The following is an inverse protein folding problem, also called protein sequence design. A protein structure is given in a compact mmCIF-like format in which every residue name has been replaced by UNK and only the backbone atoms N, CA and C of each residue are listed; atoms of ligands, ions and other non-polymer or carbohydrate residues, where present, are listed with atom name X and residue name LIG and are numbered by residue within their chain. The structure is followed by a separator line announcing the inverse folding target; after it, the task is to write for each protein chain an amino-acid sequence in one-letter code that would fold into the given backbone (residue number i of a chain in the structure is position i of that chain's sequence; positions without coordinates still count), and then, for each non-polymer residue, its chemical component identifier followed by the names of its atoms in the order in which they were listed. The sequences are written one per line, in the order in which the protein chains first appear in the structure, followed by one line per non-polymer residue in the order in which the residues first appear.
data_IF_140892824358
#
_entry.id   IF_140892824358
#
_cell.length_a   1.000
_cell.length_b   1.000
_cell.length_c   1.000
_cell.angle_alpha   90.00
_cell.angle_beta   90.00
_cell.angle_gamma   90.00
#
_symmetry.space_group_name_H-M   'P 1'
#
loop_
_entity.id
_entity.type
_entity.pdbx_description
1 polymer ?
#
# COMPACT_ATOMS: atom_id res chain seq x y z
N UNK A 1 5.65 -3.60 45.63
CA UNK A 1 5.31 -3.66 44.19
C UNK A 1 3.91 -2.64 44.09
N UNK A 2 3.80 -1.86 43.15
CA UNK A 2 2.94 -0.52 42.64
C UNK A 2 1.34 -1.37 41.98
N UNK A 3 1.02 -1.28 43.37
CA UNK A 3 -0.58 -1.82 43.11
C UNK A 3 -1.31 -1.27 41.81
N UNK A 4 -1.04 -0.02 41.28
CA UNK A 4 -1.68 0.35 40.09
C UNK A 4 -1.09 -0.32 39.11
N UNK A 5 0.02 -0.89 38.88
CA UNK A 5 0.46 -1.37 37.76
C UNK A 5 -0.29 -3.25 37.44
N UNK A 6 -0.70 -3.62 38.94
CA UNK A 6 -1.61 -4.84 38.79
C UNK A 6 -2.68 -4.94 38.44
N UNK A 7 -3.63 -3.58 38.67
CA UNK A 7 -4.74 -3.33 38.74
C UNK A 7 -5.28 -2.92 37.08
N UNK A 8 -4.17 -2.09 36.67
CA UNK A 8 -4.18 -1.27 35.24
C UNK A 8 -3.61 -3.25 34.29
N UNK A 9 -3.17 -4.00 34.54
CA UNK A 9 -3.08 -4.97 33.98
C UNK A 9 -4.39 -5.77 33.99
N UNK A 10 -4.90 -5.96 34.93
CA UNK A 10 -6.39 -6.57 35.04
C UNK A 10 -7.48 -5.88 34.16
N UNK A 11 -7.69 -4.67 34.52
CA UNK A 11 -8.61 -3.96 33.12
C UNK A 11 -8.02 -4.17 32.09
N UNK A 12 -6.37 -3.94 31.72
CA UNK A 12 -6.21 -4.69 29.85
C UNK A 12 -6.87 -5.91 30.18
N UNK A 13 -7.10 -7.33 30.64
CA UNK A 13 -6.90 -8.35 30.50
C UNK A 13 -8.57 -8.86 30.45
N UNK A 14 -9.33 -7.58 31.14
CA UNK A 14 -10.87 -7.67 31.03
C UNK A 14 -11.07 -6.85 30.01
N UNK A 15 -10.41 -6.42 28.49
CA UNK A 15 -10.89 -5.98 27.26
C UNK A 15 -10.80 -4.64 27.68
N UNK A 16 -10.88 -3.46 28.83
CA UNK A 16 -11.55 -2.65 28.60
C UNK A 16 -10.16 -1.06 28.53
N UNK A 17 -9.51 -1.92 27.85
CA UNK A 17 -7.86 -1.00 27.51
C UNK A 17 -8.65 -0.60 25.86
N UNK A 18 -7.93 0.18 25.25
CA UNK A 18 -7.17 0.11 24.01
C UNK A 18 -6.19 -0.53 23.56
N UNK A 19 -5.88 -1.00 22.24
CA UNK A 19 -4.88 -1.36 21.72
C UNK A 19 -2.85 -0.73 22.39
N UNK A 20 -3.37 0.47 22.14
CA UNK A 20 -2.17 1.51 22.47
C UNK A 20 -1.80 1.57 23.80
N UNK A 21 -2.70 1.63 24.66
CA UNK A 21 -3.19 1.83 25.72
C UNK A 21 -2.18 0.32 26.99
N UNK A 22 -3.09 -0.79 26.22
CA UNK A 22 -2.20 -2.30 26.47
C UNK A 22 -0.89 -2.13 25.80
N UNK A 23 -0.36 -2.04 25.02
CA UNK A 23 1.09 -1.98 24.37
C UNK A 23 2.18 -0.64 25.85
N UNK A 24 1.25 0.09 25.96
CA UNK A 24 1.92 1.16 26.73
C UNK A 24 2.41 0.46 28.04
N UNK A 25 1.26 -0.39 28.75
CA UNK A 25 1.63 -1.36 29.91
C UNK A 25 2.31 -2.32 29.90
N UNK A 26 2.70 -3.02 28.90
CA UNK A 26 3.19 -4.27 28.59
C UNK A 26 4.73 -3.67 28.78
N UNK A 27 4.49 -2.43 27.66
CA UNK A 27 7.05 -1.82 27.76
C UNK A 27 6.60 -1.57 29.68
N UNK A 28 5.74 -0.78 30.36
CA UNK A 28 5.82 -0.64 31.55
C UNK A 28 6.07 -1.91 32.60
N UNK A 29 5.53 -3.05 32.05
CA UNK A 29 5.84 -4.33 33.19
C UNK A 29 6.97 -4.84 32.51
N UNK A 30 7.55 -4.56 30.91
CA UNK A 30 8.61 -5.40 30.91
C UNK A 30 10.24 -4.51 31.82
N UNK A 31 9.82 -3.08 32.02
CA UNK A 31 10.45 -2.29 32.38
C UNK A 31 10.82 -2.38 34.06
N UNK A 32 10.12 -2.68 34.76
CA UNK A 32 9.19 -3.23 35.84
C UNK A 32 10.30 -4.64 36.23
N UNK A 33 9.78 -5.81 35.30
CA UNK A 33 10.88 -6.72 35.01
C UNK A 33 12.51 -6.59 34.76
N UNK A 34 12.62 -6.24 34.30
CA UNK A 34 14.19 -5.79 33.98
C UNK A 34 14.73 -5.24 35.22
N UNK A 35 13.90 -4.24 36.06
CA UNK A 35 14.72 -3.43 37.29
C UNK A 35 14.60 -4.75 38.77
N UNK A 36 13.21 -5.47 38.50
CA UNK A 36 13.05 -6.46 39.46
C UNK A 36 14.15 -7.59 39.54
N UNK A 37 14.44 -8.08 38.59
CA UNK A 37 15.47 -8.82 37.96
C UNK A 37 17.02 -8.49 38.21
N UNK A 38 17.12 -7.30 38.09
CA UNK A 38 18.98 -6.71 37.77
C UNK A 38 18.64 -6.96 39.85
N UNK A 39 17.68 -6.03 40.61
CA UNK A 39 17.75 -6.64 42.05
C UNK A 39 17.48 -7.69 42.59
N UNK A 40 17.11 -8.61 42.38
CA UNK A 40 17.34 -10.12 42.58
C UNK A 40 18.60 -9.98 42.10
N UNK A 41 19.19 -9.86 41.26
CA UNK A 41 20.75 -10.11 40.53
C UNK A 41 21.55 -9.82 41.51
N UNK A 42 21.36 -8.88 41.62
CA UNK A 42 22.16 -7.63 42.82
C UNK A 42 22.21 -8.61 44.77
N UNK A 43 21.60 -9.74 45.10
CA UNK A 43 21.38 -10.11 46.14
C UNK A 43 21.94 -11.39 46.65
N UNK A 44 21.93 -12.21 45.17
CA UNK A 44 22.29 -13.71 45.24
C UNK A 44 23.68 -13.80 44.99
N UNK A 45 24.47 -15.48 44.63
CA UNK A 45 25.39 -15.81 44.03
C UNK A 45 25.75 -15.11 42.95
N UNK A 46 26.62 -15.38 42.63
CA UNK A 46 27.56 -15.29 41.12
C UNK A 46 27.30 -16.44 40.81
N UNK A 47 27.64 -16.57 38.77
CA UNK A 47 27.73 -17.88 38.64
C UNK A 47 28.30 -19.04 39.27
N UNK A 48 29.22 -18.22 39.92
CA UNK A 48 30.65 -19.24 40.39
C UNK A 48 29.98 -19.75 42.50
N UNK A 49 29.22 -19.64 42.27
CA UNK A 49 28.85 -19.78 44.20
C UNK A 49 28.93 -18.39 44.64
N UNK A 50 29.92 -17.79 44.30
CA UNK A 50 30.56 -17.03 45.41
C UNK A 50 28.78 -15.51 45.99
N UNK A 51 28.82 -15.13 47.10
CA UNK A 51 27.97 -14.06 47.17
C UNK A 51 28.05 -12.72 46.74
N UNK A 52 27.35 -12.04 45.72
CA UNK A 52 27.74 -10.96 45.77
C UNK A 52 27.88 -9.90 46.66
N UNK A 53 28.08 -8.38 46.16
CA UNK A 53 28.46 -7.85 47.44
C UNK A 53 27.63 -6.99 48.85
N UNK A 54 25.66 -7.01 48.54
CA UNK A 54 25.58 -6.73 49.90
C UNK A 54 25.76 -8.18 50.65
N UNK A 55 25.05 -9.46 50.10
CA UNK A 55 25.15 -10.63 50.84
C UNK A 55 26.62 -11.36 51.18
N UNK A 56 27.84 -10.64 50.76
CA UNK A 56 29.24 -10.45 51.52
C UNK A 56 29.45 -10.16 52.64
N UNK A 57 29.00 -9.01 52.05
CA UNK A 57 28.90 -7.68 53.85
C UNK A 57 28.20 -8.38 55.04
N UNK A 58 27.37 -8.60 54.59
CA UNK A 58 26.08 -9.06 55.59
C UNK A 58 26.70 -11.13 56.19
N UNK A 59 27.19 -12.00 55.66
CA UNK A 59 28.14 -12.81 55.92
C UNK A 59 29.33 -12.38 56.31
N UNK A 60 29.76 -11.44 56.31
CA UNK A 60 31.46 -11.02 57.37
C UNK A 60 31.09 -10.06 58.13
N UNK A 61 30.07 -9.48 58.38
CA UNK A 61 29.35 -8.96 59.77
C UNK A 61 29.23 -9.97 60.68
N UNK A 62 28.92 -11.25 60.20
CA UNK A 62 28.41 -12.51 61.30
C UNK A 62 26.97 -12.02 62.14
N UNK A 63 26.75 -11.01 61.81
CA UNK A 63 24.96 -10.61 61.84
C UNK A 63 23.82 -11.20 61.55
N UNK A 64 23.12 -12.58 62.01
CA UNK A 64 22.10 -13.07 61.83
C UNK A 64 21.04 -12.41 61.29
N UNK A 65 20.87 -11.54 61.09
CA UNK A 65 19.51 -10.45 61.72
C UNK A 65 19.58 -9.56 59.75
N UNK A 66 21.03 -9.42 59.58
CA UNK A 66 21.27 -8.55 58.10
C UNK A 66 21.10 -9.73 57.17
N UNK A 67 22.02 -11.13 57.29
CA UNK A 67 21.26 -12.45 56.78
C UNK A 67 19.27 -12.48 55.96
N UNK A 68 18.84 -12.65 57.19
CA UNK A 68 17.86 -12.99 57.08
C UNK A 68 16.86 -11.71 56.61
N UNK A 69 17.25 -10.48 56.85
CA UNK A 69 16.52 -9.17 56.00
C UNK A 69 17.42 -9.19 54.43
N UNK A 70 18.00 -9.95 53.98
CA UNK A 70 18.68 -10.15 52.74
C UNK A 70 17.68 -11.08 51.59
N UNK A 71 17.19 -12.06 52.72
CA UNK A 71 16.77 -13.45 52.07
C UNK A 71 15.41 -13.23 52.05
N UNK A 72 14.64 -12.43 53.13
CA UNK A 72 13.37 -11.78 53.05
C UNK A 72 13.04 -10.84 51.81
N UNK A 73 14.30 -10.10 51.25
CA UNK A 73 14.18 -8.87 50.55
C UNK A 73 14.15 -9.97 49.03
N UNK A 74 14.88 -10.69 49.13
CA UNK A 74 15.08 -11.42 47.86
C UNK A 74 13.70 -12.21 47.36
N UNK A 75 13.30 -12.80 48.50
CA UNK A 75 11.80 -13.63 48.96
C UNK A 75 10.82 -12.78 47.95
N UNK A 76 10.71 -11.59 48.68
CA UNK A 76 9.83 -10.28 48.00
C UNK A 76 9.97 -10.20 46.69
N UNK A 77 11.13 -10.06 46.03
CA UNK A 77 11.29 -9.66 45.13
C UNK A 77 11.28 -10.42 43.56
N UNK A 78 11.57 -11.72 44.29
CA UNK A 78 11.22 -13.22 43.61
C UNK A 78 9.68 -13.19 43.00
N UNK A 79 8.54 -13.08 44.30
CA UNK A 79 7.18 -13.10 44.49
C UNK A 79 6.64 -11.86 43.59
N UNK A 80 7.45 -10.72 43.46
CA UNK A 80 7.07 -9.28 42.82
C UNK A 80 7.74 -9.95 41.70
N UNK A 81 8.51 -10.49 40.42
CA UNK A 81 8.62 -10.83 39.47
C UNK A 81 7.99 -12.24 39.11
N UNK A 82 7.38 -13.13 39.76
CA UNK A 82 6.69 -14.29 39.14
C UNK A 82 5.21 -13.22 39.02
N UNK A 83 5.18 -12.26 39.92
CA UNK A 83 3.42 -11.75 39.57
C UNK A 83 3.44 -11.02 38.61
N UNK A 84 4.62 -9.86 38.19
CA UNK A 84 4.80 -9.53 36.74
C UNK A 84 4.65 -10.14 35.57
N UNK A 85 5.32 -11.50 35.67
CA UNK A 85 5.54 -12.42 34.61
C UNK A 85 4.00 -12.92 34.07
N UNK A 86 3.12 -12.83 35.00
CA UNK A 86 1.34 -13.39 35.21
C UNK A 86 0.90 -12.45 34.55
N UNK A 87 1.34 -11.08 34.67
CA UNK A 87 0.35 -9.82 34.14
C UNK A 87 1.02 -9.77 32.84
N UNK A 88 2.40 -9.70 32.53
CA UNK A 88 2.85 -9.42 31.66
C UNK A 88 2.73 -10.23 30.34
N UNK A 89 2.19 -11.76 30.44
CA UNK A 89 1.68 -12.78 29.79
C UNK A 89 -0.12 -12.75 29.51
N UNK A 90 -0.42 -11.92 30.37
CA UNK A 90 -1.96 -11.49 30.65
C UNK A 90 -2.07 -10.14 29.62
N UNK A 91 -0.96 -9.25 29.42
CA UNK A 91 -1.34 -8.21 28.83
C UNK A 91 -0.88 -8.46 27.23
N UNK A 92 -0.09 -9.72 27.05
CA UNK A 92 0.18 -9.73 26.01
C UNK A 92 -0.69 -10.40 25.35
N UNK A 93 -1.80 -11.85 25.83
CA UNK A 93 -2.96 -12.26 25.17
C UNK A 93 -4.02 -10.90 25.09
N UNK A 94 -3.90 -10.00 25.51
CA UNK A 94 -4.75 -8.78 25.62
C UNK A 94 -4.76 -7.60 24.15
N UNK A 95 -3.50 -7.45 24.03
CA UNK A 95 -2.46 -6.73 22.58
C UNK A 95 -3.46 -7.82 21.78
N UNK A 96 -3.00 -9.23 21.48
CA UNK A 96 -3.44 -9.69 20.45
C UNK A 96 -4.97 -9.49 20.20
N UNK A 97 -5.51 -9.99 21.12
CA UNK A 97 -7.15 -9.86 21.31
C UNK A 97 -7.96 -8.52 21.01
N UNK A 98 -7.36 -7.39 21.11
CA UNK A 98 -7.29 -5.92 20.93
C UNK A 98 -7.16 -5.66 19.31
N UNK A 99 -5.95 -6.22 18.69
CA UNK A 99 -5.33 -6.18 17.22
C UNK A 99 -6.75 -6.98 16.74
N UNK A 100 -6.84 -7.94 16.35
CA UNK A 100 -8.01 -9.16 16.12
C UNK A 100 -9.44 -8.37 16.32
N UNK A 101 -9.55 -7.74 16.99
CA UNK A 101 -11.18 -7.46 17.16
C UNK A 101 -10.98 -5.98 16.39
N UNK A 102 -10.01 -5.20 15.93
CA UNK A 102 -9.58 -4.09 14.92
C UNK A 102 -9.09 -4.79 13.36
N UNK A 103 -8.91 -5.59 13.48
CA UNK A 103 -8.13 -6.25 12.27
C UNK A 103 -9.18 -6.41 11.61
N UNK A 104 -10.46 -7.29 12.25
CA UNK A 104 -11.76 -8.03 11.81
C UNK A 104 -12.77 -7.29 10.98
N UNK A 105 -12.92 -6.23 11.71
CA UNK A 105 -13.61 -5.26 10.57
C UNK A 105 -12.93 -4.44 9.34
N UNK A 106 -11.69 -4.31 9.29
CA UNK A 106 -10.95 -3.70 8.41
C UNK A 106 -11.04 -5.05 7.52
N UNK A 107 -10.54 -6.18 7.84
CA UNK A 107 -10.80 -7.39 7.05
C UNK A 107 -11.75 -7.46 6.12
N UNK A 108 -13.19 -7.59 6.37
CA UNK A 108 -14.20 -7.38 6.10
C UNK A 108 -14.78 -6.53 5.31
N UNK A 109 -14.78 -5.49 5.57
CA UNK A 109 -14.66 -3.94 4.81
C UNK A 109 -13.33 -4.30 3.28
N UNK A 110 -12.84 -4.81 3.37
CA UNK A 110 -11.35 -5.07 2.60
C UNK A 110 -11.83 -5.85 1.21
N UNK A 111 -12.27 -7.36 2.18
CA UNK A 111 -13.16 -8.62 1.66
C UNK A 111 -14.50 -7.74 0.82
N UNK A 112 -15.08 -7.05 1.05
CA UNK A 112 -16.49 -6.43 0.26
C UNK A 112 -16.44 -5.95 -1.00
N UNK A 113 -14.98 -5.17 -0.80
CA UNK A 113 -14.72 -4.21 -2.28
C UNK A 113 -13.70 -4.87 -3.61
N UNK A 114 -13.06 -5.90 -2.60
CA UNK A 114 -12.32 -7.21 -3.69
C UNK A 114 -12.74 -7.51 -4.93
N UNK A 115 -14.49 -8.26 -4.48
CA UNK A 115 -14.84 -8.49 -6.02
C UNK A 115 -15.28 -7.35 -7.06
N UNK A 116 -15.37 -6.03 -6.47
CA UNK A 116 -15.33 -4.60 -7.27
C UNK A 116 -14.51 -4.46 -7.91
N UNK A 117 -13.25 -4.50 -7.62
CA UNK A 117 -11.71 -4.19 -7.94
C UNK A 117 -11.58 -5.05 -9.09
N UNK A 118 -11.94 -6.22 -9.00
CA UNK A 118 -11.75 -7.79 -9.82
C UNK A 118 -12.24 -7.15 -11.39
N UNK A 119 -13.32 -7.20 -10.84
CA UNK A 119 -14.33 -6.68 -12.11
C UNK A 119 -13.69 -5.54 -12.80
N UNK A 120 -13.73 -4.72 -12.10
CA UNK A 120 -12.99 -3.69 -12.84
C UNK A 120 -11.79 -3.54 -13.63
N UNK A 121 -10.72 -4.50 -13.09
CA UNK A 121 -9.64 -5.08 -13.56
C UNK A 121 -9.85 -5.89 -14.96
N UNK A 122 -10.97 -6.92 -14.68
CA UNK A 122 -11.31 -7.69 -15.95
C UNK A 122 -11.48 -6.99 -17.02
N UNK A 123 -12.14 -5.90 -16.85
CA UNK A 123 -13.19 -4.86 -18.14
C UNK A 123 -11.61 -3.94 -18.45
N UNK A 124 -10.86 -3.97 -17.77
CA UNK A 124 -10.26 -3.14 -18.27
C UNK A 124 -9.04 -4.04 -19.11
N UNK A 125 -8.79 -4.93 -18.58
CA UNK A 125 -8.37 -6.19 -19.89
C UNK A 125 -8.60 -6.58 -20.88
N UNK A 126 -10.34 -6.30 -20.77
CA UNK A 126 -10.97 -6.77 -21.82
C UNK A 126 -10.97 -5.41 -23.05
N UNK A 127 -10.86 -4.29 -22.61
CA UNK A 127 -10.84 -3.09 -23.13
C UNK A 127 -9.49 -2.83 -24.01
N UNK A 128 -8.14 -3.21 -23.21
CA UNK A 128 -6.95 -3.36 -23.71
C UNK A 128 -6.93 -4.69 -25.25
N UNK A 129 -7.70 -5.66 -24.65
CA UNK A 129 -7.65 -6.49 -26.08
C UNK A 129 -8.22 -5.93 -27.38
N UNK A 130 -9.83 -5.32 -27.40
CA UNK A 130 -10.61 -4.75 -28.16
C UNK A 130 -9.52 -3.60 -28.42
N UNK A 131 -9.22 -2.85 -28.17
CA UNK A 131 -8.19 -1.65 -28.07
C UNK A 131 -7.09 -2.47 -29.37
N UNK A 132 -6.14 -3.52 -29.43
CA UNK A 132 -5.41 -4.43 -29.65
C UNK A 132 -5.56 -4.64 -31.02
N UNK A 133 -6.58 -5.17 -31.32
CA UNK A 133 -7.59 -5.74 -32.50
C UNK A 133 -8.03 -4.64 -32.91
N UNK A 134 -8.66 -3.59 -32.46
CA UNK A 134 -8.78 -2.72 -33.18
C UNK A 134 -7.66 -2.21 -34.41
N UNK A 135 -6.26 -1.43 -33.53
CA UNK A 135 -5.34 -1.33 -34.08
C UNK A 135 -4.94 -2.15 -34.91
N UNK A 136 -4.77 -3.85 -34.83
CA UNK A 136 -4.25 -4.80 -35.80
C UNK A 136 -5.16 -4.53 -37.34
N UNK A 137 -6.45 -4.39 -36.87
CA UNK A 137 -7.23 -4.10 -38.13
C UNK A 137 -7.10 -2.91 -38.91
N UNK A 138 -6.70 -1.65 -38.52
CA UNK A 138 -6.56 -0.36 -38.83
C UNK A 138 -4.89 -0.64 -39.73
N UNK A 139 -3.88 -1.59 -39.38
CA UNK A 139 -3.17 -2.22 -39.99
C UNK A 139 -2.89 -2.73 -41.37
N UNK A 140 -3.68 -3.75 -41.16
CA UNK A 140 -4.76 -4.08 -41.93
C UNK A 140 -5.34 -3.41 -43.46
N UNK A 141 -5.96 -2.85 -43.05
CA UNK A 141 -6.72 -1.61 -43.67
C UNK A 141 -5.82 -0.92 -44.39
N UNK A 142 -4.73 -0.23 -43.88
CA UNK A 142 -4.07 0.62 -44.37
C UNK A 142 -2.94 -0.17 -45.20
N UNK A 143 -3.00 -1.50 -45.15
CA UNK A 143 -1.43 -2.36 -46.13
C UNK A 143 -2.63 -2.64 -47.35
N UNK A 144 -4.10 -2.74 -47.17
CA UNK A 144 -4.45 -2.91 -48.03
C UNK A 144 -4.97 -1.81 -49.43
N UNK A 145 -5.16 -0.81 -48.49
CA UNK A 145 -5.28 0.73 -49.29
C UNK A 145 -3.96 1.20 -50.07
N UNK A 146 -2.69 1.00 -49.49
CA UNK A 146 -1.81 0.61 -50.36
C UNK A 146 -1.41 0.03 -51.41
N UNK A 147 -1.78 -1.14 -51.04
CA UNK A 147 -1.82 -2.25 -52.36
C UNK A 147 -2.40 -1.47 -53.33
N UNK A 148 -3.75 -1.05 -53.07
CA UNK A 148 -4.90 -0.51 -54.23
C UNK A 148 -4.38 0.94 -54.72
N UNK A 149 -3.91 1.59 -53.85
CA UNK A 149 -3.03 2.75 -54.43
C UNK A 149 -1.88 2.44 -55.65
N UNK A 150 -0.30 1.47 -55.23
CA UNK A 150 0.52 0.70 -55.81
C UNK A 150 -0.39 0.33 -57.16
N UNK A 151 -1.17 -0.53 -57.19
CA UNK A 151 -2.07 -0.98 -58.44
C UNK A 151 -2.62 -0.17 -59.44
N UNK A 152 -3.01 1.17 -58.86
CA UNK A 152 -3.56 1.92 -59.46
C UNK A 152 -2.48 3.30 -59.77
N UNK A 153 -1.40 3.03 -59.51
CA UNK A 153 0.03 3.52 -59.73
C UNK A 153 -0.15 5.32 -59.36
N UNK A 154 -0.53 5.16 -58.73
CA UNK A 154 -0.72 6.59 -57.48
C UNK A 154 0.70 6.32 -56.47
N UNK A 155 1.50 7.05 -56.48
CA UNK A 155 2.48 7.62 -55.59
C UNK A 155 2.33 7.80 -54.14
N UNK A 156 2.33 6.85 -53.02
CA UNK A 156 2.34 7.33 -51.79
C UNK A 156 3.48 7.80 -51.01
N UNK A 157 3.70 8.70 -51.51
CA UNK A 157 5.43 9.41 -51.15
C UNK A 157 4.50 10.39 -49.73
N UNK A 158 4.43 10.13 -48.42
CA UNK A 158 4.10 10.97 -47.45
C UNK A 158 3.99 10.70 -46.28
N UNK A 159 2.40 10.31 -47.28
CA UNK A 159 1.25 9.92 -46.36
C UNK A 159 1.57 8.96 -44.71
N UNK A 160 2.28 7.84 -45.17
CA UNK A 160 2.33 6.83 -44.36
C UNK A 160 2.97 6.35 -43.49
N UNK A 161 4.25 6.95 -43.19
CA UNK A 161 5.47 7.04 -42.43
C UNK A 161 4.80 8.09 -40.95
N UNK A 162 4.17 9.53 -41.40
CA UNK A 162 3.73 10.50 -40.27
C UNK A 162 2.25 10.10 -39.58
N UNK A 163 1.47 9.40 -40.80
CA UNK A 163 0.58 8.68 -40.07
C UNK A 163 0.82 7.49 -39.48
N UNK A 164 1.64 6.96 -39.89
CA UNK A 164 1.53 5.61 -38.44
C UNK A 164 2.68 6.28 -37.52
N UNK A 165 3.49 7.26 -37.67
CA UNK A 165 4.10 7.52 -36.47
C UNK A 165 3.06 8.33 -35.27
N UNK A 166 2.48 9.14 -35.72
CA UNK A 166 1.47 9.65 -35.32
C UNK A 166 0.07 8.89 -34.77
N UNK A 167 -0.17 7.68 -35.16
CA UNK A 167 -0.81 6.63 -34.54
C UNK A 167 -0.34 5.40 -33.54
N UNK A 168 1.40 5.45 -33.63
CA UNK A 168 1.65 4.69 -32.63
C UNK A 168 2.16 5.52 -31.35
N UNK A 169 2.32 6.79 -31.76
CA UNK A 169 2.25 7.82 -30.92
C UNK A 169 1.02 8.47 -29.60
N UNK A 170 -0.41 7.89 -30.66
CA UNK A 170 -1.30 8.09 -30.18
C UNK A 170 -1.63 7.05 -29.38
N UNK A 171 -1.60 5.80 -29.80
CA UNK A 171 -1.49 4.76 -29.10
C UNK A 171 -0.65 4.43 -27.80
N UNK A 172 0.56 4.82 -28.03
CA UNK A 172 1.17 4.81 -26.68
C UNK A 172 0.75 5.53 -26.01
N UNK A 173 0.04 6.91 -25.73
CA UNK A 173 -0.90 7.45 -24.93
C UNK A 173 -1.92 6.88 -24.40
N UNK A 174 -2.50 6.42 -25.24
CA UNK A 174 -4.02 5.81 -24.53
C UNK A 174 -3.97 5.10 -23.23
N UNK A 175 -2.52 4.21 -22.74
CA UNK A 175 -2.45 3.73 -21.65
C UNK A 175 -2.18 4.82 -20.33
N UNK A 176 -1.37 6.20 -20.70
CA UNK A 176 -1.35 7.24 -19.89
C UNK A 176 -2.56 8.12 -19.28
N UNK A 177 -3.31 8.46 -20.65
CA UNK A 177 -4.64 9.11 -20.80
C UNK A 177 -5.17 7.59 -19.75
N UNK A 178 -6.00 6.66 -20.02
CA UNK A 178 -6.81 5.66 -18.99
C UNK A 178 -6.20 5.74 -17.73
N UNK A 179 -5.16 6.06 -17.41
CA UNK A 179 -4.42 6.18 -15.90
C UNK A 179 -5.06 7.47 -15.47
N UNK A 180 -5.06 8.60 -15.81
CA UNK A 180 -4.89 9.70 -15.58
C UNK A 180 -6.52 10.52 -15.47
N UNK A 181 -7.53 9.48 -16.04
CA UNK A 181 -8.90 10.09 -16.11
C UNK A 181 -9.84 8.96 -14.92
N UNK A 182 -9.85 9.33 -13.95
CA UNK A 182 -10.92 8.66 -13.21
C UNK A 182 -12.23 8.94 -12.98
N UNK A 183 -12.49 9.00 -14.42
CA UNK A 183 -14.09 9.21 -14.42
C UNK A 183 -14.65 8.29 -15.85
N UNK A 184 -15.20 7.15 -15.61
CA UNK A 184 -15.83 6.32 -16.54
C UNK A 184 -16.58 7.14 -18.14
N UNK A 185 -17.40 7.74 -17.61
CA UNK A 185 -18.16 8.49 -17.98
C UNK A 185 -17.59 9.28 -19.38
N UNK A 186 -16.51 9.55 -19.67
CA UNK A 186 -16.19 10.64 -20.67
C UNK A 186 -14.86 9.97 -21.44
N UNK A 187 -14.86 8.60 -21.49
CA UNK A 187 -14.08 7.89 -22.74
C UNK A 187 -14.49 7.32 -23.29
N UNK A 188 -15.95 7.76 -24.00
CA UNK A 188 -16.37 7.20 -24.92
C UNK A 188 -16.57 8.04 -26.72
N UNK A 189 -15.67 8.90 -26.70
CA UNK A 189 -14.93 9.20 -28.13
C UNK A 189 -14.55 8.04 -28.64
N UNK A 190 -15.57 7.56 -29.34
CA UNK A 190 -15.08 5.97 -30.36
C UNK A 190 -13.92 6.44 -31.74
N UNK A 191 -13.04 6.11 -31.43
CA UNK A 191 -11.70 6.71 -32.16
C UNK A 191 -12.38 6.52 -33.72
N UNK A 192 -13.01 5.70 -34.11
CA UNK A 192 -13.54 5.63 -35.58
C UNK A 192 -14.85 6.78 -35.48
N UNK A 193 -15.38 7.37 -35.10
CA UNK A 193 -16.31 8.89 -34.76
C UNK A 193 -15.96 9.63 -34.64
N UNK A 194 -14.43 10.02 -34.30
CA UNK A 194 -13.35 11.09 -34.23
C UNK A 194 -12.86 11.13 -35.66
N UNK A 195 -12.31 10.04 -36.22
CA UNK A 195 -11.57 10.04 -37.54
C UNK A 195 -12.67 10.39 -38.43
N UNK A 196 -13.76 10.00 -38.47
CA UNK A 196 -15.02 10.24 -39.44
C UNK A 196 -15.56 11.79 -39.42
N UNK A 197 -15.47 12.15 -38.02
CA UNK A 197 -16.02 13.92 -37.82
C UNK A 197 -14.84 14.60 -38.51
N UNK A 198 -13.77 14.34 -38.46
CA UNK A 198 -12.76 15.40 -38.69
C UNK A 198 -12.46 15.45 -40.47
N UNK A 199 -12.66 14.29 -40.61
CA UNK A 199 -12.80 13.77 -41.73
C UNK A 199 -14.04 14.24 -42.63
N UNK A 200 -15.01 14.60 -42.18
CA UNK A 200 -16.01 15.16 -42.56
C UNK A 200 -16.37 16.43 -42.36
N UNK A 201 -15.65 16.60 -41.30
CA UNK A 201 -15.51 18.13 -41.40
C UNK A 201 -14.54 19.24 -42.29
N UNK A 202 -13.64 18.68 -42.91
CA UNK A 202 -12.79 18.99 -43.95
C UNK A 202 -13.26 18.96 -45.40
N UNK A 203 -14.53 18.17 -45.26
CA UNK A 203 -15.38 17.99 -46.53
C UNK A 203 -16.50 18.60 -46.85
N UNK A 204 -16.99 19.34 -45.87
CA UNK A 204 -17.89 20.69 -45.45
C UNK A 204 -17.34 22.12 -45.59
N UNK A 205 -16.35 22.54 -45.48
CA UNK A 205 -16.29 23.36 -45.54
C UNK A 205 -15.54 22.96 -47.39
N UNK A 206 -15.96 24.43 -48.12
CA UNK A 206 -15.68 24.23 -49.38
C UNK A 206 -13.54 24.52 -49.02
N UNK A 207 -13.27 23.32 -49.70
CA UNK A 207 -11.22 24.21 -49.29
C UNK A 207 -11.40 25.27 -49.99
N UNK A 208 -10.69 26.40 -49.17
CA UNK A 208 -10.57 27.35 -49.63
C UNK A 208 -8.93 26.99 -50.77
N UNK A 209 -9.52 27.10 -51.98
CA UNK A 209 -8.71 26.66 -53.02
C UNK A 209 -7.43 27.34 -52.65
N UNK A 210 -6.33 25.88 -52.93
CA UNK A 210 -4.92 26.60 -52.73
C UNK A 210 -4.69 26.25 -51.14
N UNK A 211 -5.20 25.35 -49.79
CA UNK A 211 -3.72 24.83 -49.01
C UNK A 211 -3.06 24.13 -49.34
N UNK A 212 -1.64 24.20 -49.16
CA UNK A 212 -0.71 23.39 -49.44
C UNK A 212 -1.28 21.98 -48.02
N UNK A 213 -0.58 20.73 -48.59
CA UNK A 213 -0.27 19.69 -47.66
C UNK A 213 -0.10 19.91 -46.15
N UNK A 214 1.38 20.77 -46.14
CA UNK A 214 1.54 21.16 -45.09
C UNK A 214 0.60 22.28 -43.90
N UNK A 215 -0.24 22.81 -44.61
CA UNK A 215 -1.31 23.63 -43.85
C UNK A 215 -2.49 23.17 -43.76
N UNK A 216 -2.52 22.03 -44.56
CA UNK A 216 -3.46 21.03 -43.86
C UNK A 216 -3.47 20.30 -43.16
N UNK A 217 -1.96 19.63 -42.72
CA UNK A 217 -1.75 19.09 -41.40
C UNK A 217 -1.86 20.04 -40.50
N UNK A 218 -1.03 21.30 -40.38
CA UNK A 218 -0.95 22.02 -39.43
C UNK A 218 -2.50 22.41 -38.66
N UNK A 219 -3.79 22.32 -39.71
CA UNK A 219 -4.97 22.83 -39.12
C UNK A 219 -6.01 21.90 -38.32
N UNK A 220 -5.24 20.76 -39.02
CA UNK A 220 -5.85 19.10 -38.44
C UNK A 220 -4.90 18.54 -37.41
N UNK A 221 -3.84 19.11 -37.22
CA UNK A 221 -2.95 19.02 -35.98
C UNK A 221 -3.79 20.28 -34.68
N UNK A 222 -4.10 20.87 -35.15
CA UNK A 222 -4.38 22.10 -33.97
C UNK A 222 -6.19 21.71 -33.61
N UNK A 223 -6.65 21.36 -34.71
CA UNK A 223 -8.44 21.09 -34.44
C UNK A 223 -8.30 19.62 -33.40
N UNK A 224 -7.23 18.91 -33.93
CA UNK A 224 -7.40 17.65 -33.28
C UNK A 224 -6.83 18.03 -31.69
N UNK A 225 -5.67 19.08 -31.48
CA UNK A 225 -5.51 19.10 -30.23
C UNK A 225 -6.43 20.01 -29.65
N UNK A 226 -7.57 21.13 -29.54
CA UNK A 226 -8.53 21.61 -29.03
C UNK A 226 -9.62 20.53 -28.91
N UNK A 227 -9.97 19.18 -29.58
CA UNK A 227 -10.80 18.79 -29.76
C UNK A 227 -10.55 17.61 -27.87
N UNK A 228 -9.34 17.24 -27.76
CA UNK A 228 -8.37 16.30 -26.87
C UNK A 228 -8.15 17.29 -25.74
N UNK A 229 -8.14 18.84 -25.65
CA UNK A 229 -7.89 19.42 -24.38
C UNK A 229 -9.52 19.77 -24.20
#
# INVERSE_FOLDING_TARGET
MDTKLIDRAEAAHAGKLSESACEALHREIQRALRSTNAEIESLGYDGNGDPKPARAEALESGDPAELIKLEQREDQLQASSELLYFHRERVSKAITAARVKEAGPRAKEAAKRLPGAVRDLEKANQAQAAARSAVEALKSELLTARQIAEQAGIEVDGITEDTHRAMVEALGMVPRAAQAHQDPHNARINVRDLARRLIKGFRKSDPPRAMTPEQQQRELEQRGRSYLA
#
